data_IF_729160923327
#
_entry.id   IF_729160923327
#
_cell.length_a   1.000
_cell.length_b   1.000
_cell.length_c   1.000
_cell.angle_alpha   90.00
_cell.angle_beta   90.00
_cell.angle_gamma   90.00
#
_symmetry.space_group_name_H-M   'P 1'
#
loop_
_entity.id
_entity.type
_entity.pdbx_description
1 polymer ?
#
# COMPACT_ATOMS: atom_id res chain seq x y z
N UNK A 1 10.51 16.23 -14.37
CA UNK A 1 10.25 14.74 -14.76
C UNK A 1 11.27 13.79 -14.26
N UNK A 2 11.85 14.08 -13.38
CA UNK A 2 12.78 13.08 -12.59
C UNK A 2 11.83 12.97 -11.03
N UNK A 3 11.45 13.89 -10.64
CA UNK A 3 10.74 14.07 -9.09
C UNK A 3 9.38 13.04 -8.83
N UNK A 4 8.79 12.61 -9.98
CA UNK A 4 7.78 11.77 -9.67
C UNK A 4 8.02 10.14 -9.53
N UNK A 5 9.20 9.53 -10.24
CA UNK A 5 9.81 8.66 -10.31
C UNK A 5 10.66 8.29 -8.96
N UNK A 6 11.00 9.38 -8.32
CA UNK A 6 11.84 9.06 -7.02
C UNK A 6 10.97 9.22 -5.73
N UNK A 7 9.68 9.69 -6.27
CA UNK A 7 8.67 9.89 -5.23
C UNK A 7 8.02 8.49 -5.22
N UNK A 8 7.96 8.08 -6.46
CA UNK A 8 7.16 6.52 -6.52
C UNK A 8 8.43 5.20 -5.62
N UNK A 9 9.45 5.40 -5.63
CA UNK A 9 9.89 4.57 -4.94
C UNK A 9 10.37 4.64 -3.80
N UNK A 10 10.22 5.87 -3.06
CA UNK A 10 10.36 6.23 -1.65
C UNK A 10 9.02 5.49 -1.23
N UNK A 11 7.94 5.71 -2.11
CA UNK A 11 6.32 5.40 -1.82
C UNK A 11 6.65 3.64 -1.34
N UNK A 12 7.21 3.05 -2.36
CA UNK A 12 7.49 1.50 -2.64
C UNK A 12 8.02 0.63 -1.05
N UNK A 13 9.12 1.89 -0.75
CA UNK A 13 9.88 1.71 0.43
C UNK A 13 9.70 1.35 1.75
N UNK A 14 8.56 2.48 1.84
CA UNK A 14 7.60 3.14 2.46
C UNK A 14 6.51 2.06 3.04
N UNK A 15 6.06 1.52 1.81
CA UNK A 15 4.96 0.39 2.00
C UNK A 15 5.56 -0.67 2.22
N UNK A 16 6.71 -0.95 2.20
CA UNK A 16 7.44 -2.45 2.37
C UNK A 16 7.72 -2.61 3.46
N UNK A 17 7.99 -1.62 4.61
CA UNK A 17 8.27 -1.06 5.34
C UNK A 17 7.34 -1.06 6.86
N UNK A 18 5.78 -0.61 6.32
CA UNK A 18 4.86 -1.52 6.58
C UNK A 18 4.29 -2.13 6.74
N UNK A 19 4.68 -3.45 5.93
CA UNK A 19 4.94 -5.19 6.11
C UNK A 19 5.28 -5.88 7.01
N UNK A 20 5.86 -5.32 8.32
CA UNK A 20 6.04 -5.75 9.70
C UNK A 20 5.45 -6.96 9.96
N UNK A 21 3.89 -6.86 9.70
CA UNK A 21 3.12 -8.06 9.70
C UNK A 21 2.37 -8.48 8.40
N UNK A 22 1.49 -9.32 8.59
CA UNK A 22 0.59 -9.48 7.04
C UNK A 22 -0.40 -8.69 7.71
N UNK A 23 -0.95 -7.29 6.39
CA UNK A 23 -2.25 -6.53 6.41
C UNK A 23 -2.83 -6.53 5.27
N UNK A 24 -4.16 -5.94 5.59
CA UNK A 24 -4.92 -6.03 4.43
C UNK A 24 -4.59 -4.45 3.23
N UNK A 25 -4.63 -4.47 2.24
CA UNK A 25 -4.99 -3.17 1.27
C UNK A 25 -5.15 -2.22 2.31
N UNK A 26 -6.47 -2.35 2.88
CA UNK A 26 -7.23 -1.40 3.81
C UNK A 26 -5.62 -0.82 4.59
N UNK A 27 -5.46 -1.47 5.62
CA UNK A 27 -5.13 -1.23 7.08
C UNK A 27 -3.48 -0.57 6.43
N UNK A 28 -2.97 -1.28 5.17
CA UNK A 28 -1.70 -0.94 5.02
C UNK A 28 -2.15 0.79 4.07
N UNK A 29 -3.34 1.09 3.46
CA UNK A 29 -3.70 2.76 3.01
C UNK A 29 -4.09 3.65 4.27
N UNK A 30 -4.35 2.75 5.38
CA UNK A 30 -4.34 3.73 6.58
C UNK A 30 -2.97 4.31 7.14
N UNK A 31 -2.20 3.25 6.94
CA UNK A 31 -1.09 3.62 7.55
C UNK A 31 0.10 4.32 6.66
N UNK A 32 -0.28 4.71 5.56
CA UNK A 32 0.46 5.42 4.65
C UNK A 32 0.31 6.72 4.86
N UNK A 33 1.16 7.65 4.02
CA UNK A 33 1.27 9.03 4.51
C UNK A 33 0.21 9.53 3.13
N UNK A 34 -0.75 10.53 3.26
CA UNK A 34 -1.65 10.97 2.66
C UNK A 34 -1.72 12.86 2.58
N UNK A 35 -1.67 13.69 1.56
CA UNK A 35 -1.78 14.73 2.09
C UNK A 35 -2.97 15.17 3.45
N UNK A 36 -3.68 14.79 3.60
CA UNK A 36 -4.28 14.70 5.11
C UNK A 36 -4.35 13.82 6.04
N UNK A 37 -4.44 13.61 6.92
CA UNK A 37 -5.12 12.74 8.44
C UNK A 37 -6.03 11.20 7.28
N UNK A 38 -6.03 10.60 7.94
CA UNK A 38 -6.94 9.11 7.14
C UNK A 38 -8.69 9.60 7.71
N UNK A 39 -8.54 9.94 8.97
CA UNK A 39 -9.55 10.32 9.90
C UNK A 39 -10.69 11.36 8.87
N UNK A 40 -9.61 12.15 8.16
CA UNK A 40 -10.36 13.26 7.49
C UNK A 40 -10.42 13.21 5.41
N UNK A 41 -9.93 12.03 5.27
CA UNK A 41 -10.21 11.16 4.06
C UNK A 41 -11.75 11.08 3.71
N UNK A 42 -12.95 11.88 3.24
CA UNK A 42 -14.12 11.22 3.08
C UNK A 42 -13.75 9.77 2.38
N UNK A 43 -14.85 9.21 2.63
CA UNK A 43 -15.21 7.19 2.46
C UNK A 43 -15.07 7.55 1.08
N UNK A 44 -15.73 8.04 -0.06
CA UNK A 44 -15.40 8.00 -1.06
C UNK A 44 -13.82 8.16 -1.82
N UNK A 45 -13.26 9.11 -1.27
CA UNK A 45 -12.25 9.00 -1.53
C UNK A 45 -10.99 8.01 -0.72
N UNK A 46 -11.44 7.19 0.56
CA UNK A 46 -10.92 6.05 1.29
C UNK A 46 -10.82 5.36 -0.27
N UNK A 47 -11.73 5.17 -0.64
CA UNK A 47 -11.45 4.16 -1.96
C UNK A 47 -10.73 3.91 -2.56
N UNK A 48 -10.57 5.22 -2.96
CA UNK A 48 -9.10 5.76 -4.31
C UNK A 48 -8.09 5.47 -3.56
N UNK A 49 -8.11 5.98 -3.00
CA UNK A 49 -6.18 6.02 -1.50
C UNK A 49 -6.55 4.20 -1.24
N UNK A 50 -7.10 3.57 -1.05
CA UNK A 50 -6.95 1.81 -0.98
C UNK A 50 -6.69 1.18 -2.64
N UNK A 51 -7.06 1.29 -3.59
CA UNK A 51 -6.85 1.30 -5.15
C UNK A 51 -5.21 1.94 -5.36
N UNK A 52 -4.87 2.85 -4.84
CA UNK A 52 -3.42 3.19 -5.06
C UNK A 52 -2.90 1.90 -4.23
N UNK A 53 -3.13 2.40 -2.91
CA UNK A 53 -2.30 1.28 -2.09
C UNK A 53 -1.97 -0.31 -2.86
N UNK A 54 -3.22 -0.86 -3.24
CA UNK A 54 -3.20 -2.01 -4.08
C UNK A 54 -2.54 -1.88 -5.33
N UNK A 55 -2.23 -0.60 -5.76
CA UNK A 55 -1.31 -0.74 -7.33
C UNK A 55 0.15 -0.64 -7.01
N UNK A 56 0.48 0.12 -5.99
CA UNK A 56 1.91 -0.14 -5.70
C UNK A 56 2.25 -1.34 -4.37
N UNK A 57 1.41 -2.44 -4.27
CA UNK A 57 1.15 -4.10 -3.62
C UNK A 57 1.50 -4.89 -4.66
N UNK A 58 0.41 -4.42 -5.45
CA UNK A 58 0.98 -5.29 -6.95
C UNK A 58 2.16 -4.93 -7.76
N UNK A 59 2.97 -4.09 -7.68
CA UNK A 59 4.51 -3.82 -8.34
C UNK A 59 5.06 -4.55 -7.49
N UNK A 60 5.00 -4.42 -6.03
CA UNK A 60 5.55 -5.20 -5.24
C UNK A 60 6.07 -6.58 -4.91
N UNK A 61 4.89 -7.27 -5.08
CA UNK A 61 4.41 -8.60 -5.90
C UNK A 61 5.43 -9.06 -7.43
N UNK A 62 4.98 -8.07 -8.36
CA UNK A 62 5.57 -8.12 -9.29
C UNK A 62 7.37 -8.11 -9.29
N UNK A 63 7.72 -7.55 -8.11
CA UNK A 63 8.99 -7.10 -8.26
C UNK A 63 9.57 -8.08 -7.07
N UNK A 64 8.87 -9.51 -6.51
CA UNK A 64 9.26 -10.52 -5.83
C UNK A 64 9.52 -10.00 -4.42
N UNK A 65 8.74 -9.07 -4.06
CA UNK A 65 9.42 -8.29 -2.47
C UNK A 65 8.18 -8.60 -1.68
N UNK A 66 6.61 -8.77 -2.33
CA UNK A 66 5.83 -8.87 -1.43
C UNK A 66 4.87 -10.47 -2.00
N UNK A 67 4.50 -10.46 -1.09
CA UNK A 67 3.15 -11.64 -1.32
C UNK A 67 1.75 -12.11 -1.32
N UNK A 68 1.18 -12.17 -1.72
CA UNK A 68 -0.57 -12.40 -0.88
C UNK A 68 -0.45 -13.96 0.12
N UNK A 69 -1.07 -13.64 1.07
CA UNK A 69 -0.77 -14.46 1.68
C UNK A 69 -2.21 -15.72 1.27
N UNK A 70 -1.94 -16.95 1.26
CA UNK A 70 -2.75 -18.10 0.37
C UNK A 70 -3.64 -17.93 1.72
N UNK A 71 -5.60 -18.22 0.83
CA UNK A 71 -6.47 -18.35 2.26
C UNK A 71 -6.66 -17.47 3.34
N UNK A 72 -6.45 -16.23 2.89
CA UNK A 72 -6.78 -15.30 3.50
C UNK A 72 -8.01 -14.53 3.17
N UNK A 73 -9.09 -14.25 4.27
CA UNK A 73 -10.10 -13.35 3.63
C UNK A 73 -10.58 -12.51 5.06
N UNK A 74 -10.36 -11.04 4.85
CA UNK A 74 -9.86 -10.53 3.05
C UNK A 74 -8.58 -10.84 3.57
N UNK A 75 -8.10 -10.57 1.76
CA UNK A 75 -7.09 -10.71 1.76
C UNK A 75 -5.64 -9.87 1.96
N UNK A 76 -5.14 -10.76 2.52
CA UNK A 76 -3.38 -10.10 3.28
C UNK A 76 -2.93 -10.07 2.81
N UNK A 77 -1.23 -9.05 2.73
CA UNK A 77 -0.26 -9.11 2.00
C UNK A 77 0.97 -9.30 2.96
N UNK A 78 2.42 -9.88 2.74
CA UNK A 78 3.43 -10.03 4.21
C UNK A 78 4.51 -9.85 2.90
N UNK A 79 5.47 -9.41 3.22
CA UNK A 79 7.00 -9.00 2.89
C UNK A 79 7.83 -10.68 2.83
N UNK A 80 8.46 -10.34 1.71
CA UNK A 80 9.45 -11.50 1.21
C UNK A 80 10.88 -10.77 1.21
#
# INVERSE_FOLDING_TARGET
MRALLDHHEERLAGLLALLTTPLTPWRLAEAMEWNRPWEQIPFGSRNIAVSEAEAHLRRLVKLGRAEAVPGSDPVVYQAI
#
